data_IF_422875499567
#
_entry.id   IF_422875499567
#
_cell.length_a   1.000
_cell.length_b   1.000
_cell.length_c   1.000
_cell.angle_alpha   90.00
_cell.angle_beta   90.00
_cell.angle_gamma   90.00
#
_symmetry.space_group_name_H-M   'P 1'
#
loop_
_entity.id
_entity.type
_entity.pdbx_description
1 polymer ?
#
# COMPACT_ATOMS: atom_id res chain seq x y z
N UNK A 1 11.30 9.09 39.08
CA UNK A 1 10.41 7.08 38.77
C UNK A 1 9.40 7.22 38.18
N UNK A 2 8.42 7.39 38.91
CA UNK A 2 7.00 7.65 37.85
C UNK A 2 6.78 7.79 36.77
N UNK A 3 7.23 8.78 36.19
CA UNK A 3 7.20 9.24 34.88
C UNK A 3 7.87 8.50 33.98
N UNK A 4 8.68 7.81 34.48
CA UNK A 4 9.67 6.75 33.80
C UNK A 4 9.05 5.43 33.67
N UNK A 5 8.05 5.07 35.20
CA UNK A 5 7.79 3.61 34.46
C UNK A 5 6.45 3.93 33.66
N UNK A 6 5.59 4.80 34.06
CA UNK A 6 4.78 5.02 32.73
C UNK A 6 4.57 5.66 31.58
N UNK A 7 6.05 5.86 31.09
CA UNK A 7 6.45 5.99 29.50
C UNK A 7 6.95 4.09 29.18
N UNK A 8 7.62 3.55 30.40
CA UNK A 8 8.04 2.19 29.58
C UNK A 8 6.27 1.39 29.96
N UNK A 9 5.57 1.62 30.66
CA UNK A 9 4.52 0.74 30.82
C UNK A 9 3.86 0.91 29.07
N UNK A 10 3.77 2.27 28.77
CA UNK A 10 2.91 3.20 27.44
C UNK A 10 3.78 2.29 26.27
N UNK A 11 5.21 2.01 26.50
CA UNK A 11 5.65 1.35 25.28
C UNK A 11 5.41 0.15 25.39
N UNK A 12 5.15 -0.72 26.20
CA UNK A 12 5.56 -1.88 26.07
C UNK A 12 3.91 -2.39 26.15
N UNK A 13 2.95 -1.50 25.90
CA UNK A 13 1.79 -1.36 25.33
C UNK A 13 1.31 -1.45 24.18
N UNK A 14 1.87 -0.39 23.40
CA UNK A 14 1.87 0.18 21.94
C UNK A 14 2.19 -0.89 21.00
N UNK A 15 1.76 -0.96 19.78
CA UNK A 15 1.60 -2.22 18.88
C UNK A 15 3.38 -2.04 18.39
N UNK A 16 4.10 -0.62 18.08
CA UNK A 16 5.19 -0.74 17.45
C UNK A 16 5.98 -0.59 18.46
N UNK A 17 6.05 -0.73 19.70
CA UNK A 17 7.61 -0.59 20.69
C UNK A 17 7.14 -1.60 22.15
N UNK A 18 6.64 -2.68 21.60
CA UNK A 18 6.74 -3.83 22.60
C UNK A 18 7.55 -4.83 22.84
N UNK A 19 7.98 -4.75 20.99
CA UNK A 19 9.24 -5.61 21.05
C UNK A 19 10.12 -5.47 19.67
N UNK A 20 11.76 -5.23 20.34
CA UNK A 20 12.76 -4.69 19.38
C UNK A 20 13.50 -6.00 19.11
N UNK A 21 12.85 -7.42 18.71
CA UNK A 21 13.88 -8.16 18.23
C UNK A 21 14.18 -8.83 17.22
N UNK A 22 13.60 -7.87 16.05
CA UNK A 22 13.38 -8.10 14.75
C UNK A 22 14.86 -8.48 13.81
N UNK A 23 14.66 -9.69 13.43
CA UNK A 23 16.51 -9.94 12.06
C UNK A 23 16.24 -9.13 11.14
N UNK A 24 16.80 -9.01 10.53
CA UNK A 24 17.03 -7.96 9.24
C UNK A 24 16.33 -8.77 8.42
N UNK A 25 16.17 -10.05 7.98
CA UNK A 25 14.84 -10.89 7.12
C UNK A 25 13.58 -10.33 7.16
N UNK A 26 13.35 -10.29 8.72
CA UNK A 26 12.04 -9.76 8.74
C UNK A 26 11.14 -8.14 8.29
N UNK A 27 12.59 -7.20 8.25
CA UNK A 27 12.00 -6.43 7.39
C UNK A 27 11.80 -6.50 5.83
N UNK A 28 12.46 -7.63 5.41
CA UNK A 28 12.50 -7.59 3.97
C UNK A 28 11.15 -8.58 3.71
N UNK A 29 10.34 -9.37 4.47
CA UNK A 29 8.99 -9.87 3.90
C UNK A 29 8.25 -8.68 4.66
N UNK A 30 8.17 -8.10 5.50
CA UNK A 30 7.48 -6.76 6.44
C UNK A 30 7.06 -5.54 4.84
N UNK A 31 8.67 -5.19 3.98
CA UNK A 31 8.58 -4.65 3.15
C UNK A 31 7.86 -5.00 1.85
N UNK A 32 8.30 -6.05 1.55
CA UNK A 32 7.43 -7.09 0.18
C UNK A 32 6.16 -7.12 0.43
N UNK A 33 5.34 -7.60 1.84
CA UNK A 33 3.82 -7.44 2.39
C UNK A 33 3.21 -5.98 2.26
N UNK A 34 3.92 -5.07 2.59
CA UNK A 34 3.39 -3.04 2.58
C UNK A 34 3.59 -2.97 1.15
N UNK A 35 4.10 -3.57 0.25
CA UNK A 35 4.46 -3.09 -1.08
C UNK A 35 3.73 -4.05 -2.15
N UNK A 36 3.82 -4.98 -2.25
CA UNK A 36 3.27 -6.37 -3.32
C UNK A 36 2.05 -6.67 -2.77
N UNK A 37 1.07 -5.75 -3.10
CA UNK A 37 -0.22 -5.92 -2.62
C UNK A 37 -1.02 -5.54 -3.46
N UNK A 38 -2.48 -4.69 -3.24
CA UNK A 38 -3.39 -4.81 -4.62
C UNK A 38 -3.23 -4.03 -5.81
N UNK A 39 -1.87 -3.45 -5.97
CA UNK A 39 -1.60 -2.28 -6.39
C UNK A 39 -1.09 -3.32 -8.12
N UNK A 40 -0.18 -3.99 -7.86
CA UNK A 40 0.14 -5.24 -8.73
C UNK A 40 -0.61 -5.62 -9.87
N UNK A 41 -1.85 -5.88 -9.43
CA UNK A 41 -2.98 -6.48 -10.01
C UNK A 41 -3.61 -5.68 -10.79
N UNK A 42 -3.37 -4.28 -10.68
CA UNK A 42 -4.22 -3.03 -11.68
C UNK A 42 -2.89 -2.65 -12.25
N UNK A 43 -1.44 -3.05 -12.28
CA UNK A 43 -0.53 -2.08 -12.98
C UNK A 43 -0.99 -2.85 -14.65
N UNK A 44 -1.44 -3.68 -15.02
CA UNK A 44 -1.63 -4.06 -16.46
C UNK A 44 -2.55 -2.78 -16.84
N UNK A 45 -3.61 -2.76 -15.90
CA UNK A 45 -4.65 -1.61 -16.46
C UNK A 45 -4.30 -0.33 -16.44
N UNK A 46 -3.33 -0.19 -15.66
CA UNK A 46 -2.39 1.57 -16.00
C UNK A 46 -1.75 1.29 -17.28
N UNK A 47 -1.16 0.28 -17.55
CA UNK A 47 -0.57 0.30 -19.04
C UNK A 47 -1.31 0.53 -19.93
N UNK A 48 -2.44 -0.28 -20.40
CA UNK A 48 -3.38 0.46 -21.02
C UNK A 48 -4.12 1.57 -20.59
N UNK A 49 -3.51 2.57 -19.75
CA UNK A 49 -4.52 4.05 -20.11
C UNK A 49 -3.41 4.79 -20.48
N UNK A 50 -1.66 4.05 -19.45
CA UNK A 50 -0.78 5.10 -20.36
C UNK A 50 -0.06 4.52 -21.81
N UNK A 51 -0.13 3.95 -22.18
CA UNK A 51 0.28 3.17 -23.34
C UNK A 51 1.88 2.52 -22.85
N UNK A 52 2.70 1.97 -24.07
CA UNK A 52 3.72 1.73 -23.76
C UNK A 52 5.17 2.81 -23.29
N UNK A 53 5.13 3.44 -24.09
CA UNK A 53 6.46 4.83 -23.77
C UNK A 53 6.05 4.83 -22.46
N UNK A 54 4.36 6.31 -22.54
CA UNK A 54 4.81 6.12 -21.08
C UNK A 54 4.46 5.71 -19.87
N UNK A 55 3.59 4.62 -20.24
CA UNK A 55 3.68 3.49 -18.99
C UNK A 55 5.01 3.34 -18.25
N UNK A 56 5.79 2.57 -19.35
CA UNK A 56 7.21 1.92 -19.32
C UNK A 56 7.91 2.95 -18.84
N UNK A 57 8.11 4.29 -18.82
CA UNK A 57 8.82 5.30 -17.90
C UNK A 57 8.13 5.15 -16.34
N UNK A 58 7.03 5.97 -16.46
CA UNK A 58 6.38 5.72 -15.25
C UNK A 58 6.43 5.27 -14.39
N UNK A 59 6.29 3.54 -14.78
CA UNK A 59 6.65 2.42 -13.54
C UNK A 59 8.20 2.42 -13.64
N UNK A 60 9.06 2.56 -14.22
CA UNK A 60 10.62 2.62 -13.83
C UNK A 60 11.08 4.21 -13.06
N UNK A 61 10.47 4.99 -13.46
CA UNK A 61 10.58 6.19 -12.73
C UNK A 61 10.51 6.12 -11.43
N UNK A 62 8.68 5.71 -10.95
CA UNK A 62 8.41 5.37 -9.79
C UNK A 62 9.07 4.43 -9.38
N UNK A 63 9.24 2.84 -9.53
CA UNK A 63 10.45 2.59 -9.23
C UNK A 63 11.55 3.21 -8.12
N UNK A 64 12.30 4.01 -9.18
CA UNK A 64 13.52 4.58 -9.07
C UNK A 64 13.35 5.61 -7.50
N UNK A 65 12.47 6.61 -7.55
CA UNK A 65 11.91 7.39 -6.87
C UNK A 65 11.89 6.83 -5.77
N UNK A 66 11.09 5.59 -5.76
CA UNK A 66 10.43 5.43 -4.49
C UNK A 66 11.00 4.77 -3.89
N UNK A 67 12.35 3.65 -4.32
CA UNK A 67 13.62 3.47 -3.84
C UNK A 67 14.59 4.02 -3.10
N UNK A 68 14.33 5.53 -3.82
CA UNK A 68 15.78 6.65 -3.38
C UNK A 68 15.05 7.64 -2.11
N UNK A 69 13.56 7.67 -1.72
CA UNK A 69 12.67 8.35 -0.96
C UNK A 69 12.78 7.44 0.38
N UNK A 70 12.33 6.13 -0.14
CA UNK A 70 12.66 4.88 1.30
C UNK A 70 13.88 4.53 1.55
N UNK A 71 15.08 4.71 0.85
CA UNK A 71 16.57 5.48 1.51
C UNK A 71 16.26 6.33 2.44
N UNK A 72 16.00 7.38 1.89
CA UNK A 72 16.12 8.74 2.92
C UNK A 72 15.60 8.40 4.05
N UNK A 73 14.26 7.58 4.06
CA UNK A 73 13.34 7.76 5.71
C UNK A 73 14.16 6.63 6.32
N UNK A 74 14.93 5.61 5.77
CA UNK A 74 15.97 4.69 6.57
C UNK A 74 17.06 5.37 7.39
N UNK A 75 17.79 6.27 6.41
CA UNK A 75 19.05 7.22 7.50
C UNK A 75 18.37 8.06 7.90
N UNK A 76 16.72 8.64 7.90
CA UNK A 76 16.27 9.58 8.88
C UNK A 76 15.75 9.36 10.54
N UNK A 77 16.13 7.46 10.06
CA UNK A 77 15.33 7.26 11.45
C UNK A 77 16.28 7.19 12.83
N UNK A 78 17.46 7.74 12.47
CA UNK A 78 18.64 7.85 13.78
C UNK A 78 19.34 9.23 13.43
N UNK A 79 18.86 10.17 12.87
CA UNK A 79 19.42 11.20 12.24
C UNK A 79 19.91 12.09 13.43
N UNK A 80 19.54 11.46 14.70
CA UNK A 80 20.21 12.36 15.76
C UNK A 80 20.28 11.26 16.88
N UNK A 81 21.92 11.46 17.20
CA UNK A 81 22.33 10.53 18.43
C UNK A 81 21.56 10.63 19.73
N UNK A 82 20.95 9.11 19.62
CA UNK A 82 20.33 8.84 21.01
C UNK A 82 19.04 8.76 20.85
N UNK A 83 18.59 9.15 19.59
CA UNK A 83 16.63 9.33 19.38
C UNK A 83 16.62 8.46 18.11
N UNK A 84 15.40 7.69 18.23
CA UNK A 84 14.99 6.87 16.84
C UNK A 84 13.64 7.73 16.74
N UNK A 85 13.11 7.98 15.52
CA UNK A 85 11.66 8.00 14.82
C UNK A 85 10.92 7.09 14.52
N UNK A 86 10.90 6.51 15.60
CA UNK A 86 10.11 5.54 15.07
C UNK A 86 8.79 5.38 14.66
N UNK A 87 8.37 6.40 14.40
CA UNK A 87 6.92 6.89 13.56
C UNK A 87 6.93 7.78 12.32
N UNK A 88 6.50 8.15 11.12
CA UNK A 88 6.29 9.26 10.08
C UNK A 88 6.44 10.13 10.74
N UNK A 89 5.12 10.36 11.73
CA UNK A 89 4.85 11.71 12.01
C UNK A 89 5.61 12.52 12.87
N UNK A 90 6.46 11.42 13.54
CA UNK A 90 7.56 12.02 14.15
C UNK A 90 8.67 12.52 13.88
N UNK A 91 9.23 12.26 12.84
CA UNK A 91 10.09 12.45 11.48
C UNK A 91 9.54 14.22 11.26
N UNK A 92 8.24 13.76 10.79
CA UNK A 92 8.23 14.83 10.24
C UNK A 92 7.61 16.07 11.16
N UNK A 93 7.82 15.58 12.69
CA UNK A 93 7.52 17.17 13.64
C UNK A 93 9.07 17.41 14.18
N UNK A 94 9.22 16.48 13.79
CA UNK A 94 11.72 16.94 14.00
C UNK A 94 12.09 18.11 12.35
N UNK A 95 11.35 17.63 11.74
CA UNK A 95 11.62 18.55 10.16
C UNK A 95 11.35 19.57 10.13
N UNK A 96 9.72 19.53 10.14
CA UNK A 96 9.20 20.48 10.02
C UNK A 96 8.28 21.43 11.40
N UNK A 97 8.99 20.61 12.64
CA UNK A 97 8.60 21.98 13.37
C UNK A 97 7.16 20.87 14.29
N UNK A 98 6.69 21.07 15.43
CA UNK A 98 5.73 20.27 16.09
C UNK A 98 4.25 20.24 15.59
N UNK A 99 3.75 21.26 15.25
CA UNK A 99 2.42 21.51 14.71
C UNK A 99 2.61 20.92 12.82
N UNK A 100 3.32 21.81 12.66
CA UNK A 100 3.48 21.77 10.98
C UNK A 100 3.22 20.06 10.62
N UNK A 101 4.71 19.81 11.23
CA UNK A 101 4.59 18.36 10.99
C UNK A 101 3.68 17.65 11.59
N UNK A 102 2.98 17.76 12.33
CA UNK A 102 1.34 16.90 12.58
C UNK A 102 0.28 16.83 12.00
N UNK A 103 -0.01 18.88 11.46
CA UNK A 103 -0.99 18.84 10.05
C UNK A 103 -0.65 17.87 9.21
N UNK A 104 0.66 18.12 8.50
CA UNK A 104 0.99 17.71 7.06
C UNK A 104 1.19 16.07 6.94
N UNK A 105 1.79 15.59 8.42
CA UNK A 105 2.34 13.82 7.96
C UNK A 105 0.94 13.03 8.68
N UNK A 106 0.34 13.11 9.37
CA UNK A 106 -0.90 12.70 9.89
C UNK A 106 -2.19 12.11 8.92
N UNK A 107 -2.44 13.14 8.76
CA UNK A 107 -3.74 13.12 8.20
C UNK A 107 -3.34 12.40 6.61
N UNK A 108 -2.11 12.32 6.14
CA UNK A 108 -1.82 11.45 4.90
C UNK A 108 -1.70 10.45 5.11
N UNK A 109 -1.19 9.90 6.46
CA UNK A 109 -0.52 8.92 6.83
C UNK A 109 -1.83 8.39 7.33
N UNK A 110 -2.50 8.91 7.56
CA UNK A 110 -3.76 7.82 7.94
C UNK A 110 -4.93 7.88 6.69
N UNK A 111 -4.59 8.51 6.00
CA UNK A 111 -5.37 8.24 4.56
C UNK A 111 -4.95 7.26 3.66
N UNK A 112 -3.43 6.73 4.07
CA UNK A 112 -2.53 5.87 3.15
C UNK A 112 -2.94 5.12 3.72
N UNK A 113 -3.11 4.53 4.76
CA UNK A 113 -3.18 3.52 6.18
C UNK A 113 -5.06 3.03 5.52
N UNK A 114 -6.12 3.91 6.41
CA UNK A 114 -7.36 3.19 6.11
C UNK A 114 -7.53 3.20 4.68
N UNK A 115 -7.07 4.17 3.29
CA UNK A 115 -7.25 3.95 1.91
C UNK A 115 -6.71 2.54 1.71
N UNK A 116 -5.78 2.12 1.85
CA UNK A 116 -5.10 0.73 1.70
C UNK A 116 -6.01 -0.77 2.25
N UNK A 117 -6.16 -0.20 3.80
CA UNK A 117 -7.26 -1.08 4.30
C UNK A 117 -8.47 -1.61 3.44
N UNK A 118 -9.27 -0.03 3.19
CA UNK A 118 -10.50 -0.28 2.00
C UNK A 118 -10.28 -0.92 1.11
N UNK A 119 -9.16 -0.79 0.14
CA UNK A 119 -8.82 -1.48 -0.94
C UNK A 119 -8.63 -2.67 -1.12
N UNK A 120 -7.82 -3.60 0.03
CA UNK A 120 -7.98 -4.60 0.63
C UNK A 120 -9.57 -5.29 0.81
N UNK A 121 -9.88 -4.85 1.55
CA UNK A 121 -11.72 -5.36 1.80
C UNK A 121 -12.35 -6.10 0.23
N UNK A 122 -12.41 -4.94 -0.22
CA UNK A 122 -12.60 -4.96 -1.85
C UNK A 122 -11.60 -6.01 -2.59
N UNK A 123 -10.61 -5.61 -2.62
CA UNK A 123 -9.40 -7.04 -3.21
C UNK A 123 -9.82 -8.27 -2.80
N UNK A 124 -10.15 -8.33 -1.32
CA UNK A 124 -10.22 -9.43 -0.65
C UNK A 124 -11.53 -10.81 -1.53
N UNK A 125 -12.32 -9.56 -0.78
CA UNK A 125 -14.13 -9.78 -1.47
C UNK A 125 -14.10 -10.22 -2.84
N UNK A 126 -13.74 -9.80 -4.02
CA UNK A 126 -13.34 -9.61 -5.64
C UNK A 126 -12.94 -10.70 -5.70
N UNK A 127 -11.60 -11.45 -4.62
CA UNK A 127 -10.90 -12.30 -5.15
C UNK A 127 -12.05 -13.68 -4.67
N UNK A 128 -12.28 -13.99 -3.41
CA UNK A 128 -13.51 -14.69 -3.13
C UNK A 128 -14.97 -15.18 -3.95
N UNK A 129 -15.29 -13.52 -4.40
CA UNK A 129 -16.31 -13.75 -5.28
C UNK A 129 -15.86 -14.66 -6.61
N UNK A 130 -14.60 -14.29 -7.39
CA UNK A 130 -14.02 -14.91 -8.61
C UNK A 130 -14.07 -16.12 -7.88
N UNK A 131 -13.42 -17.00 -7.15
CA UNK A 131 -13.18 -18.15 -7.01
C UNK A 131 -14.42 -18.98 -7.05
N UNK A 132 -15.64 -18.10 -6.36
CA UNK A 132 -17.09 -18.74 -6.25
C UNK A 132 -17.35 -18.72 -7.86
N UNK A 133 -17.38 -17.50 -8.42
CA UNK A 133 -17.85 -17.72 -10.14
C UNK A 133 -17.51 -18.93 -10.81
N UNK A 134 -16.01 -18.85 -10.42
CA UNK A 134 -15.18 -19.82 -11.68
C UNK A 134 -15.27 -21.58 -10.99
N UNK A 135 -15.50 -21.75 -9.88
CA UNK A 135 -15.79 -23.02 -9.14
C UNK A 135 -17.34 -23.43 -9.64
N UNK A 136 -18.37 -22.31 -9.16
CA UNK A 136 -19.74 -22.92 -9.58
C UNK A 136 -20.06 -21.89 -10.64
N UNK A 137 -19.93 -21.83 -12.42
CA UNK A 137 -20.39 -20.93 -13.12
C UNK A 137 -22.10 -20.87 -13.23
N UNK A 138 -22.96 -21.88 -12.82
CA UNK A 138 -24.10 -22.39 -12.61
C UNK A 138 -25.09 -22.06 -11.07
N UNK A 139 -24.05 -21.49 -10.58
CA UNK A 139 -24.35 -20.93 -8.97
C UNK A 139 -25.42 -19.83 -9.36
N UNK A 140 -26.23 -19.60 -8.22
CA UNK A 140 -27.22 -18.62 -8.34
C UNK A 140 -25.73 -16.67 -7.90
N UNK A 141 -26.11 -16.24 -8.65
CA UNK A 141 -24.98 -14.69 -8.55
C UNK A 141 -25.18 -14.32 -7.16
N UNK A 142 -24.41 -14.47 -6.74
CA UNK A 142 -24.21 -13.65 -5.42
C UNK A 142 -23.81 -12.14 -5.24
N UNK A 143 -24.10 -11.12 -4.89
CA UNK A 143 -23.55 -10.00 -4.60
C UNK A 143 -22.18 -9.81 -3.74
N UNK A 144 -21.33 -9.38 -4.38
CA UNK A 144 -19.63 -8.39 -3.80
C UNK A 144 -20.07 -8.20 -2.43
N UNK A 145 -20.74 -7.38 -2.26
CA UNK A 145 -21.01 -6.91 -0.78
C UNK A 145 -21.10 -8.31 0.11
N UNK A 146 -21.64 -9.36 -0.43
CA UNK A 146 -21.52 -10.37 0.76
C UNK A 146 -20.40 -11.22 1.12
N UNK A 147 -19.40 -11.28 -0.13
CA UNK A 147 -17.81 -11.83 -0.44
C UNK A 147 -16.94 -10.69 0.54
N UNK A 148 -17.16 -9.26 0.76
CA UNK A 148 -16.61 -8.57 1.41
C UNK A 148 -16.88 -8.54 2.41
N UNK A 149 -17.87 -8.69 3.01
CA UNK A 149 -18.09 -9.02 4.63
C UNK A 149 -17.46 -10.41 4.93
N UNK A 150 -17.79 -11.32 4.06
CA UNK A 150 -17.05 -12.58 4.38
C UNK A 150 -15.77 -12.42 4.99
N UNK A 151 -15.28 -11.57 3.98
CA UNK A 151 -13.53 -11.41 3.76
C UNK A 151 -13.24 -10.76 5.14
N UNK A 152 -13.88 -10.00 5.45
CA UNK A 152 -13.59 -8.31 6.96
C UNK A 152 -14.00 -9.20 7.94
N UNK A 153 -14.92 -10.76 7.90
CA UNK A 153 -15.41 -11.70 9.44
C UNK A 153 -13.71 -11.87 9.92
N UNK A 154 -12.84 -12.55 8.73
CA UNK A 154 -11.48 -13.12 9.31
C UNK A 154 -10.52 -11.73 9.95
N UNK A 155 -10.90 -10.34 9.89
CA UNK A 155 -10.16 -9.16 10.03
C UNK A 155 -10.57 -9.27 11.70
N UNK A 156 -11.83 -9.12 11.92
CA UNK A 156 -12.28 -9.01 13.15
C UNK A 156 -12.02 -9.53 14.16
N UNK A 157 -11.19 -10.93 13.96
CA UNK A 157 -10.49 -11.85 14.95
C UNK A 157 -9.02 -11.05 14.71
N UNK A 158 -8.64 -11.31 13.92
CA UNK A 158 -6.89 -10.81 13.16
C UNK A 158 -6.43 -9.68 13.77
N UNK A 159 -7.30 -8.45 13.82
CA UNK A 159 -6.57 -7.34 14.46
C UNK A 159 -7.02 -7.11 15.85
N UNK A 160 -7.10 -8.03 16.61
CA UNK A 160 -7.02 -8.14 17.86
C UNK A 160 -5.42 -8.63 18.41
N UNK A 161 -4.54 -9.21 17.28
CA UNK A 161 -3.41 -9.62 17.71
C UNK A 161 -2.16 -8.45 18.28
N UNK A 162 -1.31 -9.21 19.11
CA UNK A 162 -0.78 -7.28 19.88
C UNK A 162 0.09 -6.88 19.53
N UNK A 163 1.10 -7.63 18.50
CA UNK A 163 2.22 -6.50 17.74
C UNK A 163 2.46 -7.13 16.15
N UNK A 164 3.24 -5.94 15.78
CA UNK A 164 3.68 -6.26 14.56
C UNK A 164 4.84 -7.78 14.48
N UNK A 165 5.81 -8.10 15.58
CA UNK A 165 6.29 -9.29 15.77
C UNK A 165 4.74 -10.60 15.67
N UNK A 166 3.91 -10.59 16.13
CA UNK A 166 2.95 -11.29 16.27
C UNK A 166 2.15 -11.61 15.24
N UNK A 167 2.26 -10.99 14.18
CA UNK A 167 2.11 -10.85 12.73
C UNK A 167 3.43 -11.35 11.82
N UNK A 168 4.47 -11.25 12.21
CA UNK A 168 5.77 -12.00 11.51
C UNK A 168 5.55 -13.39 10.62
N UNK A 169 4.86 -14.29 11.61
CA UNK A 169 4.40 -15.38 10.41
C UNK A 169 3.18 -14.88 9.52
N UNK A 170 2.17 -14.14 9.61
CA UNK A 170 1.11 -13.80 8.78
C UNK A 170 1.75 -13.58 7.36
N UNK A 171 2.56 -11.84 7.68
CA UNK A 171 3.49 -11.26 7.13
C UNK A 171 4.25 -11.98 6.24
N UNK A 172 5.02 -13.19 6.58
CA UNK A 172 5.67 -13.99 5.57
C UNK A 172 5.00 -14.84 4.64
N UNK A 173 3.87 -15.61 5.28
CA UNK A 173 2.81 -16.45 4.40
C UNK A 173 2.11 -15.22 2.90
N UNK A 174 2.11 -14.01 3.34
CA UNK A 174 1.58 -12.89 2.88
C UNK A 174 2.43 -12.31 2.06
N UNK A 175 3.84 -12.40 1.93
CA UNK A 175 4.85 -12.26 1.05
C UNK A 175 5.63 -13.48 -0.09
N UNK A 176 5.25 -14.80 0.67
CA UNK A 176 5.48 -15.52 -0.61
C UNK A 176 4.30 -16.42 -1.11
N UNK A 177 2.32 -15.52 -0.98
CA UNK A 177 1.55 -15.99 -1.59
C UNK A 177 1.71 -14.17 -2.36
N UNK A 178 2.19 -13.34 -1.79
CA UNK A 178 2.54 -12.27 -3.36
C UNK A 178 3.25 -12.59 -4.74
N UNK A 179 4.34 -13.10 -4.26
CA UNK A 179 5.40 -13.29 -5.22
C UNK A 179 4.51 -14.91 -6.24
N UNK A 180 3.53 -15.37 -5.43
CA UNK A 180 3.12 -16.71 -6.05
C UNK A 180 1.90 -16.49 -7.05
N UNK A 181 1.23 -15.38 -6.15
CA UNK A 181 -0.23 -14.50 -7.25
C UNK A 181 0.45 -13.91 -8.48
N UNK A 182 1.36 -13.45 -8.28
CA UNK A 182 2.07 -12.36 -9.22
C UNK A 182 2.97 -13.54 -10.29
N UNK A 183 3.39 -14.17 -9.91
CA UNK A 183 4.07 -15.18 -10.69
C UNK A 183 3.14 -15.79 -11.52
N UNK A 184 1.91 -16.57 -10.93
CA UNK A 184 0.82 -17.00 -11.78
C UNK A 184 0.02 -16.29 -12.78
N UNK A 185 0.01 -15.11 -12.25
CA UNK A 185 -0.37 -13.76 -13.20
C UNK A 185 -0.16 -13.42 -14.35
N UNK A 186 1.38 -13.62 -14.13
CA UNK A 186 2.20 -13.19 -15.56
C UNK A 186 2.61 -14.48 -16.46
N UNK A 187 2.86 -15.54 -15.86
CA UNK A 187 2.80 -17.17 -16.54
C UNK A 187 1.42 -17.54 -17.30
N UNK A 188 0.40 -17.11 -16.56
CA UNK A 188 -0.88 -17.58 -17.22
C UNK A 188 -1.24 -16.92 -18.37
N UNK A 189 -1.05 -15.18 -18.04
CA UNK A 189 -1.03 -14.66 -19.29
C UNK A 189 -0.18 -14.89 -20.74
N UNK A 190 1.28 -15.13 -20.40
CA UNK A 190 2.17 -15.85 -21.44
C UNK A 190 1.36 -17.18 -22.06
N UNK A 191 1.06 -18.10 -20.93
CA UNK A 191 0.29 -18.87 -21.39
C UNK A 191 -0.64 -19.17 -22.23
N UNK A 192 -1.85 -18.04 -21.92
CA UNK A 192 -2.59 -17.83 -22.49
C UNK A 192 -2.78 -17.16 -24.31
N UNK A 193 -1.48 -16.61 -24.37
CA UNK A 193 -1.16 -15.81 -25.69
C UNK A 193 -1.83 -14.67 -26.36
N UNK A 194 -1.58 -13.55 -27.43
CA UNK A 194 -2.24 -12.44 -27.57
C UNK A 194 -3.18 -12.82 -28.07
N UNK A 195 -4.05 -12.25 -28.03
CA UNK A 195 -5.12 -12.27 -29.19
C UNK A 195 -5.15 -11.57 -30.07
N UNK A 196 -5.02 -12.04 -31.49
CA UNK A 196 -5.25 -12.02 -32.83
C UNK A 196 -5.64 -10.22 -32.92
N UNK A 197 -6.69 -9.62 -32.17
CA UNK A 197 -7.28 -8.61 -32.52
C UNK A 197 -6.90 -7.65 -30.99
N UNK A 198 -5.78 -8.01 -30.40
CA UNK A 198 -5.31 -6.85 -29.34
C UNK A 198 -5.14 -5.50 -30.02
N UNK A 199 -5.19 -4.61 -28.73
CA UNK A 199 -5.10 -3.14 -29.52
C UNK A 199 -4.34 -2.77 -28.31
N UNK A 200 -3.47 -1.30 -29.09
CA UNK A 200 -2.64 -0.84 -27.52
C UNK A 200 -2.65 0.25 -28.12
N UNK A 201 -3.70 0.61 -28.83
CA UNK A 201 -4.30 2.48 -28.89
C UNK A 201 -4.59 3.43 -27.77
N UNK A 202 -5.36 4.55 -27.98
CA UNK A 202 -5.76 5.19 -26.91
C UNK A 202 -7.29 3.90 -26.81
N UNK A 203 -7.68 4.26 -25.28
CA UNK A 203 -8.70 3.49 -24.90
C UNK A 203 -10.15 3.85 -24.73
N UNK A 204 -10.21 5.29 -24.89
CA UNK A 204 -11.18 6.30 -24.73
C UNK A 204 -11.24 6.92 -26.17
N UNK A 205 -13.11 7.08 -26.69
CA UNK A 205 -13.10 7.56 -28.11
C UNK A 205 -12.46 9.25 -27.79
N UNK A 206 -12.67 9.43 -27.00
CA UNK A 206 -12.57 11.53 -26.74
C UNK A 206 -10.93 11.45 -26.10
N UNK A 207 -10.29 12.79 -26.71
CA UNK A 207 -9.16 13.08 -26.47
C UNK A 207 -9.20 13.18 -25.04
N UNK A 208 -10.24 14.33 -24.39
CA UNK A 208 -10.33 14.32 -23.32
C UNK A 208 -10.57 12.87 -21.76
N UNK A 209 -11.39 11.76 -22.37
CA UNK A 209 -11.49 10.53 -22.00
C UNK A 209 -9.56 10.33 -21.54
N UNK A 210 -9.22 10.11 -23.03
CA UNK A 210 -7.85 9.42 -23.21
C UNK A 210 -6.92 10.43 -21.68
N UNK A 211 -7.06 11.65 -21.26
CA UNK A 211 -6.46 12.64 -20.49
C UNK A 211 -7.00 12.20 -19.56
N UNK A 212 -8.02 12.08 -18.78
CA UNK A 212 -8.55 11.25 -17.66
C UNK A 212 -7.93 10.57 -17.04
N UNK A 213 -7.84 9.35 -18.30
CA UNK A 213 -7.48 7.59 -18.27
C UNK A 213 -6.15 7.41 -17.89
N UNK A 214 -5.42 8.83 -18.43
CA UNK A 214 -3.71 9.11 -17.99
C UNK A 214 -3.62 9.32 -17.09
N UNK A 215 -4.09 10.30 -16.13
CA UNK A 215 -4.02 10.89 -14.83
C UNK A 215 -4.42 9.76 -14.08
N UNK A 216 -5.14 9.31 -14.37
CA UNK A 216 -5.89 8.14 -13.11
C UNK A 216 -4.64 6.89 -13.21
N UNK A 217 -4.15 7.00 -14.43
CA UNK A 217 -3.23 5.50 -14.08
C UNK A 217 -1.81 5.87 -13.28
N UNK A 218 -1.78 7.02 -13.85
CA UNK A 218 -0.47 7.79 -13.05
C UNK A 218 -0.87 7.79 -11.15
N UNK A 219 -2.29 7.84 -10.88
CA UNK A 219 -2.22 7.17 -9.54
C UNK A 219 -2.22 5.94 -9.12
N UNK A 220 -2.75 4.73 -10.54
CA UNK A 220 -2.43 3.36 -10.02
C UNK A 220 -1.17 2.78 -10.08
N UNK A 221 0.04 3.55 -10.22
CA UNK A 221 1.24 3.37 -10.51
C UNK A 221 1.90 3.74 -9.35
N UNK A 222 1.38 5.19 -8.91
CA UNK A 222 1.78 5.09 -7.43
C UNK A 222 1.63 4.59 -5.86
N UNK A 223 0.03 4.45 -6.53
CA UNK A 223 -0.44 3.41 -5.52
C UNK A 223 0.58 1.99 -5.26
N UNK A 224 1.06 1.48 -6.47
CA UNK A 224 1.43 0.24 -6.29
C UNK A 224 3.12 0.21 -6.00
N UNK A 225 3.80 1.14 -5.53
CA UNK A 225 4.71 1.34 -4.83
C UNK A 225 4.34 2.06 -3.62
N UNK A 226 3.65 1.57 -3.02
CA UNK A 226 3.06 2.15 -1.79
C UNK A 226 3.98 1.56 -0.80
N UNK A 227 4.77 1.88 0.18
CA UNK A 227 4.86 1.12 1.28
C UNK A 227 6.20 1.85 2.52
N UNK A 228 6.13 3.10 2.15
CA UNK A 228 6.71 4.27 2.84
C UNK A 228 5.87 4.24 4.57
N UNK A 229 4.95 4.53 4.37
CA UNK A 229 3.96 4.62 5.52
C UNK A 229 4.13 3.57 6.59
N UNK A 230 4.86 2.62 6.94
CA UNK A 230 4.82 1.38 7.11
C UNK A 230 6.67 1.36 7.70
N UNK A 231 7.60 1.96 7.07
CA UNK A 231 8.58 1.88 6.94
C UNK A 231 9.79 1.85 8.22
N UNK A 232 9.51 3.06 9.00
CA UNK A 232 10.21 3.48 10.24
C UNK A 232 9.59 2.38 11.23
N UNK A 233 8.07 2.27 11.24
CA UNK A 233 7.41 1.41 12.27
C UNK A 233 8.33 -0.05 12.40
N UNK A 234 8.34 -0.23 11.17
CA UNK A 234 9.17 -1.68 11.03
C UNK A 234 10.57 -1.80 10.84
N UNK A 235 11.63 -0.64 11.30
CA UNK A 235 12.21 -0.28 11.61
C UNK A 235 12.66 -0.54 13.00
N UNK A 236 11.45 0.30 13.67
CA UNK A 236 11.72 0.61 15.03
C UNK A 236 11.91 -1.16 15.72
N UNK A 237 11.41 -2.16 15.07
CA UNK A 237 11.42 -3.59 15.28
C UNK A 237 12.48 -3.62 15.93
N UNK A 238 13.81 -3.57 14.82
CA UNK A 238 14.92 -4.04 14.27
C UNK A 238 15.71 -3.49 15.82
N UNK A 239 16.57 -4.22 16.85
CA UNK A 239 17.52 -3.45 17.61
C UNK A 239 18.54 -2.98 16.90
N UNK A 240 18.57 -1.52 17.86
CA UNK A 240 19.58 -0.56 17.58
C UNK A 240 20.57 0.03 18.60
N UNK A 241 22.04 -0.25 18.46
CA UNK A 241 23.24 0.47 19.23
C UNK A 241 23.82 1.39 18.58
N UNK A 242 24.18 2.34 19.20
CA UNK A 242 25.06 3.39 18.56
C UNK A 242 26.24 2.82 17.70
N UNK A 243 26.50 1.36 18.14
CA UNK A 243 28.11 1.10 17.60
C UNK A 243 27.16 0.21 16.44
N UNK A 244 26.07 -0.45 16.40
CA UNK A 244 25.12 -1.15 15.65
C UNK A 244 23.70 -0.64 15.00
N UNK A 245 23.66 0.74 14.17
CA UNK A 245 22.48 1.30 14.32
C UNK A 245 21.52 0.41 12.93
N UNK A 246 20.07 0.33 13.02
CA UNK A 246 19.62 -0.51 12.39
C UNK A 246 19.31 0.33 11.21
N UNK A 247 19.48 0.99 10.16
CA UNK A 247 19.64 1.68 9.09
C UNK A 247 20.41 0.42 8.04
N UNK A 248 21.45 0.16 8.52
CA UNK A 248 22.21 -1.50 8.01
C UNK A 248 21.50 -2.40 7.65
N UNK A 249 21.20 -2.79 8.87
CA UNK A 249 19.69 -4.36 8.37
C UNK A 249 18.80 -4.14 8.19
N UNK A 250 18.02 -3.17 8.07
CA UNK A 250 16.82 -2.29 7.80
C UNK A 250 17.08 -1.66 5.93
N UNK A 251 18.33 -1.32 6.05
CA UNK A 251 18.61 -1.02 3.92
C UNK A 251 18.97 -2.73 3.28
N UNK A 252 19.27 -3.61 3.89
CA UNK A 252 19.50 -4.71 3.55
C UNK A 252 17.80 -5.56 2.87
N UNK A 253 17.24 -5.30 4.26
CA UNK A 253 16.11 -5.93 3.76
C UNK A 253 15.15 -4.66 2.78
N UNK A 254 15.29 -4.21 3.28
CA UNK A 254 14.46 -2.75 1.85
C UNK A 254 14.98 -3.08 0.51
N UNK A 255 16.44 -3.50 -0.01
CA UNK A 255 16.55 -3.92 -1.13
C UNK A 255 16.67 -5.03 -2.17
N UNK A 256 16.67 -6.20 -0.81
CA UNK A 256 15.78 -7.35 -1.46
C UNK A 256 14.27 -6.99 -1.36
N UNK A 257 13.74 -6.50 -1.00
CA UNK A 257 12.57 -5.89 -0.96
C UNK A 257 12.13 -5.41 -2.52
N UNK A 258 12.64 -4.41 -2.78
CA UNK A 258 12.57 -3.61 -3.90
C UNK A 258 13.08 -4.67 -5.33
N UNK A 259 14.28 -5.36 -5.36
CA UNK A 259 14.43 -6.42 -5.94
C UNK A 259 13.02 -7.10 -6.04
N UNK A 260 12.48 -7.83 -5.44
CA UNK A 260 11.37 -8.84 -5.40
C UNK A 260 10.04 -8.08 -6.21
N UNK A 261 9.49 -6.87 -5.53
CA UNK A 261 9.09 -5.59 -5.86
C UNK A 261 9.27 -5.69 -7.52
N UNK A 262 10.25 -5.68 -8.13
CA UNK A 262 10.41 -5.55 -9.54
C UNK A 262 10.52 -7.07 -10.45
N UNK A 263 10.30 -7.86 -9.66
CA UNK A 263 10.79 -9.02 -10.40
C UNK A 263 8.66 -9.66 -10.45
N UNK A 264 8.50 -8.97 -9.29
CA UNK A 264 6.88 -9.05 -9.09
C UNK A 264 5.98 -8.34 -10.28
N UNK A 265 6.19 -6.84 -10.49
CA UNK A 265 5.83 -5.97 -10.85
C UNK A 265 5.97 -5.50 -12.92
N UNK A 266 6.95 -6.01 -13.12
CA UNK A 266 7.61 -5.69 -14.29
C UNK A 266 7.14 -7.02 -15.11
N UNK A 267 6.97 -7.87 -14.75
CA UNK A 267 6.36 -8.96 -15.77
C UNK A 267 5.07 -9.14 -15.72
N UNK A 268 4.44 -8.63 -14.38
CA UNK A 268 3.11 -8.52 -14.55
C UNK A 268 2.54 -7.47 -15.52
N UNK A 269 2.98 -6.34 -14.97
CA UNK A 269 2.29 -5.18 -16.24
C UNK A 269 2.90 -5.03 -17.59
N UNK A 270 3.86 -5.43 -17.60
CA UNK A 270 4.56 -5.58 -19.24
C UNK A 270 3.70 -6.77 -19.70
N UNK A 271 3.64 -7.80 -19.45
CA UNK A 271 3.16 -9.08 -20.13
C UNK A 271 1.41 -9.02 -20.07
N UNK A 272 1.31 -8.73 -19.20
CA UNK A 272 -0.39 -8.22 -18.39
C UNK A 272 -0.50 -7.57 -19.76
N UNK A 273 -0.31 -6.14 -19.73
CA UNK A 273 -0.38 -5.20 -21.13
C UNK A 273 -0.45 -5.88 -22.36
N UNK A 274 0.93 -6.38 -22.30
CA UNK A 274 1.11 -7.15 -23.69
C UNK A 274 0.22 -8.31 -24.44
N UNK A 275 -0.29 -9.21 -23.42
CA UNK A 275 -1.40 -10.42 -23.69
C UNK A 275 -2.73 -9.67 -23.47
N UNK A 276 -3.71 -8.59 -22.73
CA UNK A 276 -5.18 -8.03 -22.94
C UNK A 276 -4.96 -6.95 -24.10
N UNK A 277 -4.15 -5.96 -24.04
CA UNK A 277 -4.21 -4.57 -24.66
C UNK A 277 -5.12 -3.94 -23.61
N UNK A 278 -6.30 -3.55 -24.66
CA UNK A 278 -7.34 -2.40 -24.09
C UNK A 278 -8.41 -3.20 -23.39
N UNK A 279 -7.97 -4.57 -23.12
CA UNK A 279 -9.54 -5.43 -22.63
C UNK A 279 -9.10 -5.71 -21.59
N UNK A 280 -7.80 -5.38 -20.66
CA UNK A 280 -7.30 -5.72 -19.51
C UNK A 280 -8.34 -5.07 -18.67
N UNK A 281 -8.91 -5.40 -17.55
CA UNK A 281 -9.70 -5.27 -16.25
C UNK A 281 -9.37 -4.63 -15.34
N UNK A 282 -9.14 -3.85 -14.31
CA UNK A 282 -8.79 -3.22 -13.24
C UNK A 282 -8.09 -4.15 -12.60
N UNK A 283 -8.37 -5.28 -12.65
CA UNK A 283 -7.58 -6.40 -11.85
C UNK A 283 -7.45 -7.73 -13.22
N UNK A 284 -5.88 -7.98 -13.07
CA UNK A 284 -5.41 -8.84 -14.01
C UNK A 284 -6.29 -9.77 -14.07
N UNK A 285 -6.20 -10.61 -12.95
CA UNK A 285 -6.86 -11.67 -12.38
C UNK A 285 -8.62 -12.13 -12.75
N UNK A 286 -9.17 -10.88 -12.98
CA UNK A 286 -10.90 -10.90 -13.55
C UNK A 286 -10.38 -10.99 -14.81
N UNK A 287 -9.48 -10.86 -16.00
CA UNK A 287 -9.21 -11.17 -17.18
C UNK A 287 -8.86 -12.29 -17.55
N UNK A 288 -8.44 -13.26 -16.54
CA UNK A 288 -7.99 -14.60 -16.76
C UNK A 288 -9.20 -15.49 -16.85
N UNK A 289 -9.57 -16.10 -17.82
CA UNK A 289 -10.60 -16.98 -18.39
C UNK A 289 -10.28 -18.55 -17.87
N UNK A 290 -9.26 -18.76 -18.31
CA UNK A 290 -8.77 -20.24 -17.93
C UNK A 290 -7.05 -20.27 -18.19
N UNK A 291 -6.84 -21.98 -17.58
CA UNK A 291 -7.55 -22.84 -16.95
C UNK A 291 -8.18 -22.13 -15.82
N UNK A 292 -9.42 -22.96 -14.92
CA UNK A 292 -10.15 -22.42 -13.81
C UNK A 292 -9.83 -22.77 -12.86
N UNK A 293 -8.68 -23.73 -12.43
CA UNK A 293 -7.92 -24.37 -11.11
C UNK A 293 -6.49 -23.29 -11.05
N UNK A 294 -6.14 -22.41 -11.88
CA UNK A 294 -5.21 -21.93 -12.22
C UNK A 294 -5.60 -20.33 -11.66
N UNK A 295 -6.67 -19.96 -11.99
CA UNK A 295 -7.49 -18.68 -11.29
C UNK A 295 -7.85 -18.76 -10.29
N UNK A 296 -8.45 -20.26 -9.47
CA UNK A 296 -8.83 -20.45 -8.07
C UNK A 296 -8.05 -20.34 -7.28
N UNK A 297 -6.68 -20.96 -7.52
CA UNK A 297 -5.24 -21.00 -6.78
C UNK A 297 -4.55 -19.02 -6.87
N UNK A 298 -4.67 -18.50 -7.94
CA UNK A 298 -4.21 -17.30 -7.87
C UNK A 298 -4.78 -16.25 -7.04
N UNK A 299 -6.40 -16.59 -7.20
CA UNK A 299 -7.24 -15.92 -6.36
C UNK A 299 -7.35 -16.02 -5.07
N UNK A 300 -6.86 -17.59 -4.47
CA UNK A 300 -6.57 -17.94 -2.85
C UNK A 300 -5.58 -17.37 -2.66
N UNK A 301 -4.44 -17.30 -3.37
CA UNK A 301 -3.05 -16.42 -2.66
C UNK A 301 -3.45 -15.18 -2.51
N UNK A 302 -4.10 -14.36 -3.31
CA UNK A 302 -4.80 -12.96 -3.19
C UNK A 302 -5.11 -12.68 -1.80
N UNK A 303 -6.39 -13.68 -1.35
CA UNK A 303 -7.11 -13.73 -0.05
C UNK A 303 -6.22 -13.51 1.20
N UNK A 304 -5.21 -15.00 0.94
CA UNK A 304 -4.45 -15.23 1.96
C UNK A 304 -3.45 -13.31 2.16
N UNK A 305 -2.64 -13.38 0.74
CA UNK A 305 -1.87 -12.03 1.34
C UNK A 305 -2.76 -10.77 1.88
N UNK A 306 -4.22 -10.13 1.15
CA UNK A 306 -4.50 -9.03 1.43
C UNK A 306 -5.42 -9.05 2.92
N UNK A 307 -5.02 -10.55 3.14
CA UNK A 307 -5.64 -10.44 4.70
C UNK A 307 -4.00 -10.03 5.75
N UNK A 308 -3.21 -10.87 5.29
CA UNK A 308 -1.78 -10.38 6.27
C UNK A 308 -1.43 -8.54 6.49
N UNK A 309 -1.41 -8.60 4.58
CA UNK A 309 -1.38 -7.00 4.40
C UNK A 309 -1.77 -5.84 5.18
N UNK A 310 -3.38 -6.21 5.17
CA UNK A 310 -4.67 -5.77 5.76
C UNK A 310 -3.81 -5.21 7.47
N UNK A 311 -2.98 -6.34 8.05
CA UNK A 311 -2.58 -6.38 9.44
C UNK A 311 -1.37 -5.30 9.30
N UNK A 312 -0.56 -5.59 8.44
CA UNK A 312 0.48 -4.39 8.68
C UNK A 312 0.01 -3.09 8.30
N UNK A 313 -1.16 -2.43 7.67
CA UNK A 313 -1.49 -1.35 7.57
C UNK A 313 -2.52 -1.13 8.78
N UNK A 314 -3.04 -1.69 9.23
CA UNK A 314 -3.69 -1.58 10.19
C UNK A 314 -3.39 -1.51 11.46
N UNK A 315 -2.26 -1.79 11.87
CA UNK A 315 -1.10 -1.91 12.99
C UNK A 315 -0.85 -0.09 13.54
N UNK A 316 -0.07 0.56 12.69
CA UNK A 316 0.24 2.03 13.03
C UNK A 316 -1.46 2.38 13.26
N UNK A 317 -2.28 2.00 12.01
CA UNK A 317 -3.89 2.85 12.59
C UNK A 317 -4.06 2.81 14.28
N UNK A 318 -4.06 1.90 14.83
CA UNK A 318 -4.16 1.11 15.84
C UNK A 318 -3.30 1.94 16.90
N UNK A 319 -2.12 2.23 16.62
CA UNK A 319 -0.94 2.53 17.77
C UNK A 319 -1.22 4.11 17.65
N UNK A 320 -1.66 4.61 16.54
CA UNK A 320 -1.80 5.73 16.88
C UNK A 320 -3.30 5.96 17.64
N UNK A 321 -4.27 5.84 17.30
CA UNK A 321 -5.84 5.45 18.11
C UNK A 321 -5.54 5.42 19.90
N UNK A 322 -4.77 4.44 19.92
CA UNK A 322 -4.53 4.01 21.13
C UNK A 322 -3.81 4.68 22.24
N UNK A 323 -2.53 5.31 21.05
CA UNK A 323 -1.74 6.47 21.62
C UNK A 323 -2.62 8.03 21.90
N UNK A 324 -3.21 8.24 21.52
CA UNK A 324 -4.01 9.58 21.44
C UNK A 324 -5.40 9.09 22.41
N UNK A 325 -6.14 8.14 22.44
CA UNK A 325 -7.02 7.84 23.83
C UNK A 325 -6.32 7.65 25.37
N UNK A 326 -4.72 7.19 25.04
CA UNK A 326 -3.98 7.01 26.45
C UNK A 326 -3.64 7.70 26.58
N UNK A 327 -3.05 8.57 26.03
CA UNK A 327 -2.01 9.55 26.02
C UNK A 327 -2.64 11.06 26.59
N UNK A 328 -3.35 11.38 25.24
CA UNK A 328 -4.14 12.86 25.41
C UNK A 328 -5.43 12.79 25.57
N UNK A 329 -6.49 11.84 25.49
CA UNK A 329 -8.22 11.74 26.11
C UNK A 329 -7.61 11.15 27.80
N UNK A 330 -6.48 10.47 28.27
CA UNK A 330 -6.50 9.84 29.45
C UNK A 330 -7.44 8.90 29.98
N UNK A 331 -7.57 8.00 29.03
CA UNK A 331 -8.16 6.79 29.04
C UNK A 331 -7.18 5.57 29.79
N UNK A 332 -8.13 5.05 30.80
CA UNK A 332 -7.19 3.60 30.98
C UNK A 332 -6.63 2.60 30.01
N UNK A 333 -5.41 2.23 30.05
CA UNK A 333 -5.25 1.10 28.94
C UNK A 333 -5.90 0.16 29.34
N UNK A 334 -6.54 -0.78 28.16
CA UNK A 334 -7.52 -2.03 28.93
C UNK A 334 -7.50 -3.00 27.27
N UNK A 335 -7.94 -4.06 27.74
CA UNK A 335 -8.59 -5.31 26.61
C UNK A 335 -9.71 -4.32 25.79
N UNK A 336 -10.73 -3.92 26.40
CA UNK A 336 -12.27 -3.30 26.24
C UNK A 336 -11.67 -2.44 25.78
N UNK A 337 -10.49 -1.25 25.90
CA UNK A 337 -10.00 -0.36 24.82
C UNK A 337 -9.71 -0.61 23.68
N UNK A 338 -8.83 -1.56 23.48
CA UNK A 338 -8.18 -2.07 22.56
C UNK A 338 -9.64 -2.70 21.53
N UNK A 339 -10.17 -3.84 22.16
CA UNK A 339 -10.77 -3.90 21.26
C UNK A 339 -11.96 -3.20 20.39
N UNK A 340 -12.65 -2.17 21.51
CA UNK A 340 -13.66 -1.33 20.81
C UNK A 340 -13.17 -0.76 19.91
N UNK A 341 -11.59 -0.03 19.72
CA UNK A 341 -11.24 0.78 18.83
C UNK A 341 -10.66 0.11 17.54
N UNK A 342 -10.14 -1.28 17.67
CA UNK A 342 -9.65 -1.73 17.06
C UNK A 342 -10.72 -2.32 15.82
N UNK A 343 -11.82 -3.03 16.57
CA UNK A 343 -13.32 -3.67 16.24
C UNK A 343 -13.79 -2.38 15.22
N UNK A 344 -14.08 -1.46 15.87
CA UNK A 344 -14.78 0.18 15.68
C UNK A 344 -14.02 0.60 14.07
N UNK A 345 -12.49 0.41 13.82
CA UNK A 345 -11.61 0.99 12.61
C UNK A 345 -12.14 -0.72 11.79
N UNK A 346 -12.11 -1.42 11.76
CA UNK A 346 -12.49 -2.77 11.03
C UNK A 346 -13.86 -2.67 10.26
N UNK A 347 -15.03 -2.02 11.45
CA UNK A 347 -16.23 -1.72 10.97
C UNK A 347 -16.25 -0.67 9.84
N UNK A 348 -15.43 0.45 10.24
CA UNK A 348 -15.44 1.22 9.25
C UNK A 348 -14.48 1.03 7.85
N UNK A 349 -13.75 0.90 8.30
CA UNK A 349 -13.20 0.14 6.63
C UNK A 349 -14.09 -1.19 5.71
N UNK A 350 -14.80 -2.08 6.66
CA UNK A 350 -15.69 -2.52 5.93
C UNK A 350 -17.05 -1.64 5.24
N UNK A 351 -17.40 -0.71 6.01
CA UNK A 351 -18.31 0.05 5.62
C UNK A 351 -18.00 0.80 4.30
N UNK A 352 -17.09 1.46 4.52
CA UNK A 352 -16.70 2.34 3.20
C UNK A 352 -15.95 1.15 2.16
N UNK A 353 -15.97 0.19 2.49
CA UNK A 353 -15.42 -0.97 1.33
C UNK A 353 -16.87 -1.21 0.83
N UNK A 354 -17.71 -1.79 1.51
CA UNK A 354 -18.99 -2.30 0.87
C UNK A 354 -19.94 -1.01 0.05
N UNK A 355 -19.44 0.33 0.20
CA UNK A 355 -20.67 1.43 -0.08
C UNK A 355 -19.63 1.93 -1.19
N UNK A 356 -18.26 2.03 -1.66
CA UNK A 356 -17.98 2.33 -2.42
C UNK A 356 -16.93 1.08 -3.17
N UNK A 357 -17.44 -0.02 -4.03
CA UNK A 357 -16.20 -0.76 -4.25
C UNK A 357 -16.09 -0.57 -5.27
N UNK A 358 -15.04 0.78 -5.65
CA UNK A 358 -14.56 1.37 -6.95
C UNK A 358 -13.20 0.88 -7.11
N UNK A 359 -12.38 -0.29 -7.53
CA UNK A 359 -10.96 -0.98 -7.14
C UNK A 359 -9.83 0.23 -7.68
N UNK A 360 -10.35 0.34 -9.37
CA UNK A 360 -9.41 1.30 -10.20
C UNK A 360 -9.61 2.49 -9.74
N UNK A 361 -10.62 3.13 -9.63
CA UNK A 361 -11.27 4.26 -9.08
C UNK A 361 -10.23 4.95 -7.69
N UNK A 362 -10.50 3.95 -6.78
CA UNK A 362 -9.80 4.26 -5.28
C UNK A 362 -8.03 4.27 -5.15
N UNK A 363 -7.76 3.22 -5.92
CA UNK A 363 -6.32 2.81 -6.38
C UNK A 363 -5.61 4.39 -6.63
N UNK A 364 -6.52 4.66 -7.96
CA UNK A 364 -5.89 6.05 -8.95
C UNK A 364 -6.15 6.97 -7.65
N UNK A 365 -6.80 7.39 -7.01
CA UNK A 365 -7.19 8.59 -6.22
C UNK A 365 -6.58 7.96 -4.75
N UNK A 366 -6.47 7.20 -4.18
CA UNK A 366 -5.14 7.24 -2.90
C UNK A 366 -3.80 7.15 -3.27
N UNK A 367 -3.18 6.97 -4.22
CA UNK A 367 -2.48 6.57 -5.30
C UNK A 367 -1.95 7.82 -5.59
N UNK A 368 -2.32 9.03 -6.06
CA UNK A 368 -2.51 10.31 -5.94
C UNK A 368 -2.77 11.15 -4.85
N UNK A 369 -3.40 11.46 -3.88
CA UNK A 369 -3.58 12.12 -3.14
C UNK A 369 -2.84 11.91 -2.07
N UNK A 370 -2.82 10.90 -1.66
CA UNK A 370 -2.26 9.87 -0.30
C UNK A 370 -0.95 9.58 -0.38
N UNK A 371 -0.36 8.63 -1.04
CA UNK A 371 1.12 8.14 -1.29
C UNK A 371 1.54 9.03 -2.20
N UNK A 372 1.22 9.51 -3.05
CA UNK A 372 2.01 10.55 -3.93
C UNK A 372 2.83 11.78 -2.70
N UNK A 373 2.20 12.52 -1.63
CA UNK A 373 3.41 12.93 -0.69
C UNK A 373 4.24 12.03 0.32
N UNK A 374 3.46 10.59 0.42
CA UNK A 374 4.21 10.42 1.34
C UNK A 374 5.32 9.02 1.22
N UNK A 375 5.16 8.94 -0.38
CA UNK A 375 6.19 8.43 -0.71
C UNK A 375 6.93 8.75 -1.80
N UNK A 376 6.40 10.08 -2.02
CA UNK A 376 7.59 10.63 -3.44
C UNK A 376 7.90 11.96 -3.44
N UNK A 377 7.83 12.52 -2.40
CA UNK A 377 7.94 13.98 -1.80
C UNK A 377 8.24 14.07 -0.61
N UNK A 378 7.32 14.00 0.52
CA UNK A 378 7.38 14.48 1.97
C UNK A 378 8.75 13.75 2.34
N UNK A 379 9.25 12.72 1.77
CA UNK A 379 10.77 12.35 2.40
C UNK A 379 11.55 13.51 2.12
N UNK A 380 11.70 13.64 0.72
CA UNK A 380 12.66 14.57 0.10
C UNK A 380 12.75 16.06 0.62
N UNK A 381 11.12 16.61 0.79
CA UNK A 381 11.35 17.66 1.56
C UNK A 381 11.66 17.74 2.98
N UNK A 382 11.43 16.76 3.63
CA UNK A 382 12.51 16.48 5.02
C UNK A 382 13.90 16.39 4.95
N UNK A 383 14.00 15.37 4.06
CA UNK A 383 15.82 15.35 3.20
C UNK A 383 16.57 16.70 3.47
N UNK A 384 15.88 18.05 2.41
CA UNK A 384 16.40 19.08 2.10
C UNK A 384 16.68 20.25 3.84
N UNK A 385 15.60 19.91 4.47
CA UNK A 385 15.08 20.56 5.59
C UNK A 385 16.47 20.28 6.78
N UNK A 386 16.63 18.98 6.90
CA UNK A 386 17.63 18.09 8.08
C UNK A 386 18.80 18.19 7.61
N UNK A 387 19.34 17.49 5.94
CA UNK A 387 20.48 17.04 5.89
C UNK A 387 20.96 18.82 5.19
N UNK A 388 20.51 19.55 4.44
CA UNK A 388 20.83 20.66 3.77
C UNK A 388 21.88 20.46 3.11
N UNK A 389 21.53 19.66 1.84
CA UNK A 389 22.85 19.07 0.60
C UNK A 389 23.08 20.29 -0.15
N UNK A 390 24.22 20.03 -0.27
CA UNK A 390 25.15 21.22 -1.08
C UNK A 390 23.83 21.78 -2.40
N UNK A 391 23.58 22.76 -2.53
CA UNK A 391 22.43 23.87 -3.55
C UNK A 391 23.39 23.23 -4.57
N UNK A 392 22.24 22.86 -5.81
CA UNK A 392 22.77 22.71 -7.05
C UNK A 392 23.31 21.06 -7.33
N UNK A 393 24.08 20.48 -5.90
CA UNK A 393 24.36 18.99 -5.75
C UNK A 393 23.34 18.17 -6.45
N UNK A 394 24.21 16.73 -6.73
CA UNK A 394 23.24 15.42 -7.08
C UNK A 394 22.11 15.48 -6.49
N UNK A 395 22.43 15.23 -5.03
CA UNK A 395 21.59 15.33 -4.24
C UNK A 395 20.83 16.08 -3.77
N UNK A 396 20.61 17.61 -3.91
CA UNK A 396 19.59 18.61 -4.19
C UNK A 396 18.49 18.54 -5.53
N UNK A 397 19.39 17.82 -6.80
CA UNK A 397 18.62 18.44 -7.51
C UNK A 397 17.59 17.39 -7.69
N UNK A 398 18.19 15.99 -7.42
CA UNK A 398 17.55 14.44 -7.33
C UNK A 398 16.32 15.04 -6.02
N UNK A 399 16.11 15.21 -5.10
CA UNK A 399 14.95 16.15 -4.12
C UNK A 399 13.87 16.73 -4.76
N UNK A 400 14.68 17.59 -5.58
CA UNK A 400 13.68 18.76 -5.90
C UNK A 400 13.05 17.56 -7.33
N UNK A 401 13.44 16.80 -8.22
CA UNK A 401 13.13 16.44 -9.45
C UNK A 401 11.69 15.73 -8.25
N UNK A 402 12.19 14.81 -7.50
CA UNK A 402 11.31 13.79 -6.70
C UNK A 402 9.98 14.69 -6.11
N UNK A 403 10.30 15.99 -5.39
CA UNK A 403 9.29 16.82 -5.04
C UNK A 403 7.94 17.65 -6.33
N UNK A 404 8.49 18.05 -7.65
CA UNK A 404 8.05 17.72 -8.60
C UNK A 404 7.16 17.16 -8.80
N UNK A 405 7.88 15.91 -9.51
CA UNK A 405 6.81 14.74 -9.95
C UNK A 405 5.87 14.63 -9.27
N UNK A 406 6.24 14.17 -7.71
CA UNK A 406 5.08 13.80 -6.42
C UNK A 406 3.86 14.71 -6.39
N UNK A 407 4.23 16.16 -6.37
CA UNK A 407 2.91 17.13 -6.64
C UNK A 407 2.57 16.77 -7.74
N UNK A 408 2.73 16.65 -9.04
CA UNK A 408 2.27 16.37 -9.82
C UNK A 408 1.10 15.25 -10.23
N UNK A 409 2.20 14.05 -9.66
CA UNK A 409 1.26 12.99 -9.19
C UNK A 409 -0.06 13.78 -7.90
N UNK A 410 0.11 13.78 -7.52
CA UNK A 410 -0.90 15.07 -6.31
C UNK A 410 -1.97 15.57 -6.39
N UNK A 411 -2.08 16.11 -7.65
CA UNK A 411 -2.98 16.97 -8.44
C UNK A 411 -3.47 16.38 -9.47
N UNK A 412 -3.23 15.88 -10.49
CA UNK A 412 -3.62 15.58 -11.83
C UNK A 412 -4.22 14.09 -11.82
N UNK A 413 -3.58 12.92 -10.46
CA UNK A 413 -4.45 11.84 -10.66
C UNK A 413 -5.61 11.78 -9.83
N UNK A 414 -5.82 12.19 -8.67
CA UNK A 414 -6.82 12.41 -8.34
C UNK A 414 -8.47 13.01 -8.98
N UNK A 415 -7.52 13.52 -10.22
CA UNK A 415 -8.69 14.40 -11.45
C UNK A 415 -9.44 13.52 -11.73
N UNK A 416 -8.60 12.77 -12.56
CA UNK A 416 -9.00 11.62 -13.53
C UNK A 416 -9.61 10.34 -12.98
N UNK A 417 -8.93 9.52 -11.26
CA UNK A 417 -9.59 9.07 -10.48
C UNK A 417 -10.98 9.48 -9.99
N UNK A 418 -11.36 10.61 -9.61
CA UNK A 418 -12.60 11.37 -9.66
C UNK A 418 -13.82 11.31 -10.76
N UNK A 419 -13.08 11.41 -12.00
CA UNK A 419 -14.11 11.10 -13.40
C UNK A 419 -14.39 9.47 -13.24
N UNK A 420 -12.97 8.86 -13.44
CA UNK A 420 -13.53 7.20 -13.58
C UNK A 420 -14.68 6.68 -11.86
N UNK A 421 -14.72 7.22 -11.05
CA UNK A 421 -15.36 7.10 -10.18
C UNK A 421 -16.75 7.97 -10.11
N UNK A 422 -16.51 9.03 -10.73
CA UNK A 422 -17.83 9.24 -10.84
C UNK A 422 -18.97 8.79 -12.14
N UNK A 423 -18.24 8.35 -13.33
CA UNK A 423 -18.39 7.11 -14.59
C UNK A 423 -19.39 5.86 -14.12
N UNK A 424 -18.42 5.71 -12.85
CA UNK A 424 -18.87 4.23 -12.04
C UNK A 424 -20.24 4.47 -11.29
N UNK A 425 -20.24 5.80 -10.78
CA UNK A 425 -21.00 6.19 -9.34
C UNK A 425 -22.16 6.12 -10.52
N UNK A 426 -22.67 6.49 -11.68
CA UNK A 426 -24.04 6.63 -12.16
C UNK A 426 -24.36 5.53 -12.79
N UNK A 427 -24.16 4.16 -12.70
CA UNK A 427 -24.51 2.73 -12.71
C UNK A 427 -24.76 2.19 -11.82
N UNK A 428 -23.85 2.75 -10.67
CA UNK A 428 -24.21 2.24 -9.66
C UNK A 428 -25.06 2.04 -8.26
N UNK A 429 -25.92 1.27 -8.12
CA UNK A 429 -26.69 1.13 -6.94
C UNK A 429 -26.58 0.68 -5.76
N UNK A 430 -26.46 0.96 -5.07
CA UNK A 430 -25.92 0.87 -3.41
C UNK A 430 -26.88 -0.26 -3.13
N UNK A 431 -25.89 -1.70 -2.46
CA UNK A 431 -26.29 -2.55 -1.93
C UNK A 431 -27.57 -3.66 -2.87
N UNK A 432 -27.69 -3.26 -4.21
CA UNK A 432 -29.21 -3.70 -5.13
C UNK A 432 -28.22 -5.19 -5.70
#
# INVERSE_FOLDING_TARGET
MEQSQETKDINDWLPITKSRNANWWYSAFHNVTAMVGAGVLGLPYAMSQLGWGPGVAVLVLSWIITLYTLWQMVEMHEIVPGKRFDRYHELGQHALGEKLGLWVVVPQQLMVECGVCIVYMITGGNSIKKIHDTLCPNCKSIKTTYFIMIFASVHFVLSHLPSFNSIAGVSLAAAVMSLSYSTIAWTASVHKGVDPHVQYGPKASSTAGNVFNFFSALGNVAFAFAGHNVVLEIQATIPSTPEKPSKKPMWKGVFVAYVVVALCYLPVALIGYWVFGNNVEDNILISLQKPHWLIVLANFFVVIHVIGSYQVFAMPVFDMLESFLVTKMKFKPSMLLRFLTRTTFVAFTLFIGITFPFFGGLLSFFGGFAFAPTSYFLPCVMWLVIYKPKKFGLSWWANWLCIIVGVLLMVLSPIGALKNIIDQAKDFKFYS
#
